data_IF_511691051327
#
_entry.id   IF_511691051327
#
_cell.length_a   1.000
_cell.length_b   1.000
_cell.length_c   1.000
_cell.angle_alpha   90.00
_cell.angle_beta   90.00
_cell.angle_gamma   90.00
#
_symmetry.space_group_name_H-M   'P 1'
#
loop_
_entity.id
_entity.type
_entity.pdbx_description
1 polymer ?
#
# COMPACT_ATOMS: atom_id res chain seq x y z
N UNK A 1 -21.87 27.53 -33.80
CA UNK A 1 -21.76 26.42 -34.61
C UNK A 1 -21.48 26.24 -35.25
N UNK A 2 -20.43 24.88 -35.83
CA UNK A 2 -19.80 24.57 -36.85
C UNK A 2 -18.13 24.99 -35.77
N UNK A 3 -17.29 24.13 -36.00
CA UNK A 3 -16.39 22.76 -36.46
C UNK A 3 -15.57 22.38 -35.59
N UNK A 4 -15.63 20.80 -35.66
CA UNK A 4 -15.37 19.94 -36.36
C UNK A 4 -15.03 18.42 -35.61
N UNK A 5 -16.32 17.42 -35.98
CA UNK A 5 -15.74 15.90 -35.80
C UNK A 5 -14.60 15.94 -35.39
N UNK A 6 -13.89 15.98 -34.39
CA UNK A 6 -12.22 15.37 -34.81
C UNK A 6 -12.24 13.80 -34.82
N UNK A 7 -11.92 13.55 -36.08
CA UNK A 7 -11.79 12.20 -36.72
C UNK A 7 -10.95 11.60 -35.85
N UNK A 8 -11.25 9.97 -35.57
CA UNK A 8 -10.64 9.52 -33.91
C UNK A 8 -8.84 8.90 -34.79
N UNK A 9 -8.69 9.74 -36.13
CA UNK A 9 -7.46 9.29 -36.70
C UNK A 9 -6.37 10.74 -35.92
N UNK A 10 -7.02 11.73 -35.54
CA UNK A 10 -6.21 12.82 -35.22
C UNK A 10 -5.82 12.40 -33.58
N UNK A 11 -6.48 12.09 -32.86
CA UNK A 11 -6.05 11.23 -31.47
C UNK A 11 -4.93 10.35 -31.60
N UNK A 12 -4.57 9.69 -32.38
CA UNK A 12 -3.62 8.44 -33.13
C UNK A 12 -2.38 8.83 -33.70
N UNK A 13 -2.76 9.99 -33.64
CA UNK A 13 -0.82 10.97 -34.20
C UNK A 13 -0.13 12.15 -33.22
N UNK A 14 -1.43 12.46 -32.51
CA UNK A 14 -0.42 13.46 -31.46
C UNK A 14 0.62 12.91 -30.43
N UNK A 15 1.85 12.51 -30.51
CA UNK A 15 2.88 11.65 -29.32
C UNK A 15 2.69 12.69 -28.17
N UNK A 16 1.70 14.18 -27.89
CA UNK A 16 1.77 14.28 -26.95
C UNK A 16 0.56 14.41 -25.77
N UNK A 17 -0.43 14.65 -26.64
CA UNK A 17 -1.92 14.33 -26.01
C UNK A 17 -2.36 13.03 -25.61
N UNK A 18 -1.80 13.25 -24.23
CA UNK A 18 -1.68 12.23 -23.24
C UNK A 18 -0.69 11.85 -22.25
N UNK A 19 0.40 12.92 -22.41
CA UNK A 19 1.32 13.30 -22.06
C UNK A 19 0.84 14.27 -20.38
N UNK A 20 0.62 14.04 -19.17
CA UNK A 20 0.24 14.49 -18.40
C UNK A 20 1.14 16.00 -18.17
N UNK A 21 0.29 17.06 -18.11
CA UNK A 21 1.06 18.62 -17.76
C UNK A 21 1.23 18.58 -16.27
N UNK A 22 1.47 17.29 -15.88
CA UNK A 22 1.61 17.17 -14.30
C UNK A 22 3.24 17.47 -14.29
N UNK A 23 3.75 19.23 -13.57
CA UNK A 23 4.67 19.04 -13.04
C UNK A 23 5.10 18.34 -12.12
N UNK A 24 5.77 17.25 -11.83
CA UNK A 24 6.30 15.93 -10.95
C UNK A 24 6.06 17.03 -9.76
N UNK A 25 5.24 16.98 -8.72
CA UNK A 25 5.00 16.74 -7.36
C UNK A 25 5.08 15.61 -6.60
N UNK A 26 6.37 14.67 -6.88
CA UNK A 26 6.08 13.39 -6.52
C UNK A 26 6.30 13.24 -5.16
N UNK A 27 5.11 13.51 -4.04
CA UNK A 27 4.24 13.54 -2.91
C UNK A 27 3.96 12.20 -2.71
N UNK A 28 3.90 11.49 -3.78
CA UNK A 28 3.73 9.85 -3.71
C UNK A 28 4.38 9.20 -2.04
N UNK A 29 3.09 8.59 -1.68
CA UNK A 29 3.39 8.12 0.09
C UNK A 29 3.86 7.38 -0.27
N UNK A 30 5.24 6.93 0.93
CA UNK A 30 6.10 5.77 -0.10
C UNK A 30 5.79 4.93 1.85
N UNK A 31 5.57 3.83 1.72
CA UNK A 31 5.28 2.64 2.76
C UNK A 31 6.70 1.73 2.76
N UNK A 32 7.17 2.33 4.08
CA UNK A 32 8.62 1.23 4.19
C UNK A 32 8.54 0.22 5.08
N UNK A 33 9.31 -0.77 4.85
CA UNK A 33 8.75 -2.29 5.88
C UNK A 33 9.76 -1.72 7.12
N UNK A 34 9.18 -2.10 8.37
CA UNK A 34 9.67 -1.79 9.86
C UNK A 34 10.80 -2.34 9.90
N UNK A 35 11.33 -3.07 9.27
CA UNK A 35 12.56 -3.69 9.65
C UNK A 35 13.63 -3.63 9.24
N UNK A 36 13.41 -2.95 7.70
CA UNK A 36 14.48 -3.01 6.42
C UNK A 36 14.60 -1.40 6.12
N UNK A 37 13.40 -1.00 6.82
CA UNK A 37 13.44 0.88 6.24
C UNK A 37 13.16 0.33 4.51
N UNK A 38 13.28 -0.76 3.71
CA UNK A 38 13.48 -1.12 2.21
C UNK A 38 11.76 -0.21 2.20
N UNK A 39 11.33 0.55 0.76
CA UNK A 39 10.27 0.74 -0.03
C UNK A 39 9.17 -0.87 0.11
N UNK A 40 8.28 -0.47 -0.18
CA UNK A 40 7.09 -1.32 0.08
C UNK A 40 6.02 -1.67 -1.35
N UNK A 41 5.50 -2.38 -1.70
CA UNK A 41 4.70 -2.35 -2.85
C UNK A 41 3.61 -2.17 -2.18
N UNK A 42 1.95 -2.08 -2.87
CA UNK A 42 0.92 -2.09 -2.38
C UNK A 42 0.06 -3.71 -1.76
N UNK A 43 1.43 -4.30 -2.30
CA UNK A 43 0.60 -5.82 -2.19
C UNK A 43 2.13 -6.60 -1.35
N UNK A 44 2.74 -5.79 -0.21
CA UNK A 44 3.24 -6.16 0.93
C UNK A 44 2.54 -5.69 2.03
N UNK A 45 2.66 -6.46 3.18
CA UNK A 45 2.34 -6.87 4.33
C UNK A 45 3.76 -5.27 5.24
N UNK A 46 3.16 -4.77 6.43
CA UNK A 46 4.30 -3.74 6.72
C UNK A 46 5.35 -4.78 7.35
N UNK A 47 5.46 -5.49 7.09
CA UNK A 47 6.86 -6.56 7.30
C UNK A 47 7.45 -6.91 5.82
N UNK A 48 7.02 -6.53 4.63
CA UNK A 48 7.64 -6.62 3.76
C UNK A 48 6.81 -8.26 2.50
N UNK A 49 6.00 -8.96 3.58
CA UNK A 49 5.18 -10.02 2.90
C UNK A 49 4.40 -9.96 1.69
N UNK A 50 4.70 -10.48 0.50
CA UNK A 50 3.74 -10.36 -0.25
C UNK A 50 2.35 -11.12 0.30
N UNK A 51 1.53 -10.09 -0.32
CA UNK A 51 -0.27 -10.42 0.27
C UNK A 51 -0.66 -10.55 -1.02
N UNK A 52 -1.55 -11.75 -1.04
CA UNK A 52 -2.04 -12.61 -1.86
C UNK A 52 -3.65 -12.39 -1.92
N UNK A 53 -4.29 -12.32 -2.82
CA UNK A 53 -6.10 -11.40 -2.90
C UNK A 53 -6.81 -12.52 -1.88
N UNK A 54 -5.93 -13.39 -1.65
CA UNK A 54 -6.76 -14.58 -0.70
C UNK A 54 -6.25 -14.39 1.06
N UNK A 55 -5.63 -14.04 1.14
CA UNK A 55 -4.69 -14.24 2.51
C UNK A 55 -5.67 -13.35 3.06
N UNK A 56 -5.22 -13.86 4.21
CA UNK A 56 -5.57 -13.19 5.77
C UNK A 56 -4.62 -12.02 6.46
N UNK A 57 -5.64 -11.18 6.14
CA UNK A 57 -4.87 -9.84 6.95
C UNK A 57 -5.22 -9.58 8.13
N UNK A 58 -4.34 -8.97 9.46
CA UNK A 58 -4.25 -8.97 10.22
C UNK A 58 -3.79 -7.75 11.00
N UNK A 59 -4.66 -6.90 11.62
CA UNK A 59 -4.10 -5.58 11.94
C UNK A 59 -3.74 -5.82 13.70
N UNK A 60 -2.32 -5.53 13.92
CA UNK A 60 -1.51 -5.75 15.40
C UNK A 60 -1.63 -4.20 16.06
N UNK A 61 -2.30 -4.26 17.33
CA UNK A 61 -1.97 -3.03 17.82
C UNK A 61 -0.68 -2.99 18.74
N UNK A 62 0.07 -2.60 18.80
CA UNK A 62 1.84 -2.09 19.57
C UNK A 62 1.15 -1.41 20.61
N UNK A 63 1.97 -1.24 21.20
CA UNK A 63 1.97 -0.05 22.69
C UNK A 63 2.81 0.64 22.10
N UNK A 64 2.47 1.70 22.76
CA UNK A 64 2.80 3.28 22.54
C UNK A 64 4.57 3.17 22.97
N UNK A 65 4.81 1.84 23.61
CA UNK A 65 6.56 1.78 24.30
C UNK A 65 7.81 1.34 23.05
N UNK A 66 7.11 0.61 21.75
CA UNK A 66 8.15 0.03 20.92
C UNK A 66 8.89 0.77 20.23
N UNK A 67 8.38 1.98 20.29
CA UNK A 67 9.54 3.02 19.72
C UNK A 67 9.11 3.04 17.64
N UNK A 68 8.05 1.50 17.99
CA UNK A 68 7.63 1.31 16.14
C UNK A 68 5.70 2.10 16.41
N UNK A 69 5.50 1.90 15.05
CA UNK A 69 4.34 2.54 14.73
C UNK A 69 3.32 1.82 15.44
N UNK A 70 2.29 2.53 16.06
CA UNK A 70 0.84 2.10 16.94
C UNK A 70 0.09 1.03 16.57
N UNK A 71 0.10 0.67 15.32
CA UNK A 71 -0.65 -0.54 14.33
C UNK A 71 0.12 -0.42 13.30
N UNK A 72 -0.12 -1.93 12.83
CA UNK A 72 0.51 -2.70 12.14
C UNK A 72 0.11 -3.81 11.28
N UNK A 73 -0.22 -4.11 9.93
CA UNK A 73 -0.67 -4.71 8.99
C UNK A 73 0.20 -6.26 8.63
N UNK A 74 -0.38 -7.65 8.85
CA UNK A 74 0.64 -8.44 8.27
C UNK A 74 -0.02 -9.39 8.10
N UNK A 75 0.19 -9.97 6.88
CA UNK A 75 -0.46 -11.53 6.80
C UNK A 75 -0.32 -12.74 8.04
N UNK A 76 -0.81 -13.92 7.73
CA UNK A 76 -0.69 -15.11 8.54
C UNK A 76 0.80 -15.17 9.04
N UNK A 77 1.42 -15.34 8.16
CA UNK A 77 2.69 -15.95 8.03
C UNK A 77 3.65 -14.87 8.80
N UNK A 78 3.15 -13.02 8.23
CA UNK A 78 3.78 -12.29 9.13
C UNK A 78 3.59 -12.32 10.37
N UNK A 79 2.49 -12.94 11.12
CA UNK A 79 2.09 -12.78 11.98
C UNK A 79 2.85 -13.69 13.10
N UNK A 80 3.38 -14.26 12.92
CA UNK A 80 4.47 -15.26 13.50
C UNK A 80 5.72 -14.30 13.49
N UNK A 81 6.30 -13.60 12.95
CA UNK A 81 7.40 -13.07 12.67
C UNK A 81 7.34 -11.51 13.14
N UNK A 82 6.02 -11.36 13.61
CA UNK A 82 6.12 -9.97 14.52
C UNK A 82 5.55 -10.32 16.24
N UNK A 83 5.00 -11.80 16.11
CA UNK A 83 4.97 -11.84 17.69
C UNK A 83 6.11 -12.35 18.22
N UNK A 84 6.95 -12.30 17.26
CA UNK A 84 8.88 -12.62 17.39
C UNK A 84 9.40 -11.32 18.03
N UNK A 85 9.40 -10.41 17.18
CA UNK A 85 10.09 -9.16 16.71
C UNK A 85 9.41 -8.12 17.77
N UNK A 86 8.33 -7.78 18.43
CA UNK A 86 7.47 -7.61 19.23
C UNK A 86 7.33 -8.06 20.86
N UNK A 87 7.97 -7.87 21.40
CA UNK A 87 7.90 -7.73 23.16
C UNK A 87 6.56 -7.93 23.22
N UNK A 88 5.93 -9.13 23.75
CA UNK A 88 4.33 -9.76 24.30
C UNK A 88 4.32 -8.41 24.99
N UNK A 89 5.07 -7.76 26.08
CA UNK A 89 4.79 -6.64 26.84
C UNK A 89 4.12 -5.11 25.70
N UNK A 90 4.39 -5.17 24.66
CA UNK A 90 4.60 -4.39 23.81
C UNK A 90 3.46 -4.46 22.62
N UNK A 91 2.83 -5.65 22.57
CA UNK A 91 1.28 -6.09 22.57
C UNK A 91 0.33 -6.33 23.04
N UNK A 92 -0.53 -5.09 22.32
CA UNK A 92 -2.21 -4.57 22.96
C UNK A 92 -3.08 -6.08 22.39
N UNK A 93 -3.28 -5.84 21.74
CA UNK A 93 -4.20 -6.85 20.87
C UNK A 93 -3.86 -7.38 19.47
N UNK A 94 -4.43 -8.02 18.65
CA UNK A 94 -4.31 -8.61 17.36
C UNK A 94 -6.31 -8.49 17.00
N UNK A 95 -6.67 -8.09 15.47
CA UNK A 95 -7.98 -7.86 15.13
C UNK A 95 -7.58 -8.63 13.55
N UNK A 96 -8.85 -9.05 13.40
CA UNK A 96 -8.86 -9.73 11.71
C UNK A 96 -9.02 -8.68 11.02
N UNK A 97 -8.52 -7.76 9.98
CA UNK A 97 -8.59 -7.09 8.98
C UNK A 97 -9.62 -7.04 7.85
N UNK A 98 -9.24 -8.24 7.04
CA UNK A 98 -9.70 -8.79 6.10
C UNK A 98 -8.88 -9.35 5.22
N UNK A 99 -9.58 -9.77 4.31
CA UNK A 99 -8.72 -10.56 3.00
C UNK A 99 -8.27 -9.63 2.18
N UNK A 100 -6.79 -10.27 2.13
CA UNK A 100 -5.57 -9.16 1.41
C UNK A 100 -6.38 -8.70 0.16
N UNK A 101 -7.14 -9.24 -0.52
CA UNK A 101 -7.71 -8.24 -1.73
C UNK A 101 -8.46 -6.58 -1.07
N UNK A 102 -8.77 -6.78 -0.06
CA UNK A 102 -9.44 -5.81 0.54
C UNK A 102 -8.10 -4.89 0.71
N UNK A 103 -7.45 -5.16 1.35
CA UNK A 103 -6.04 -4.49 1.98
C UNK A 103 -5.20 -4.11 0.73
N UNK A 104 -4.89 -4.89 -0.04
CA UNK A 104 -4.42 -4.39 -1.98
C UNK A 104 -5.10 -2.97 -1.92
N UNK A 105 -6.05 -3.16 -2.22
CA UNK A 105 -6.87 -2.29 -3.00
C UNK A 105 -6.91 -1.20 -1.85
N UNK A 106 -7.00 -1.34 -0.68
CA UNK A 106 -7.12 0.31 0.16
C UNK A 106 -5.36 1.16 -0.40
N UNK A 107 -4.47 -0.01 -0.28
CA UNK A 107 -3.50 0.77 -0.53
C UNK A 107 -3.07 1.14 -1.52
N UNK A 108 -3.61 0.41 -3.12
CA UNK A 108 -3.39 0.94 -4.40
C UNK A 108 -4.02 2.06 -4.63
N UNK A 109 -5.32 2.45 -3.76
CA UNK A 109 -5.84 3.94 -3.16
C UNK A 109 -5.06 5.08 -2.67
N UNK A 110 -4.38 4.48 -1.50
CA UNK A 110 -4.01 5.51 -0.99
C UNK A 110 -2.65 5.72 -1.57
N UNK A 111 -1.73 5.11 -1.89
CA UNK A 111 -0.59 4.54 -2.01
C UNK A 111 0.21 4.79 -3.51
N UNK A 112 -0.82 4.73 -4.37
CA UNK A 112 -0.08 4.69 -5.82
C UNK A 112 -0.24 5.71 -6.92
N UNK A 113 -0.86 6.98 -6.60
CA UNK A 113 -1.17 8.15 -7.21
C UNK A 113 0.13 8.89 -7.47
#
# INVERSE_FOLDING_TARGET
>A
MNKELSTLDQYLTDSEWGKSNIKETNNRKIRRNLLTNEELACDQDDLGNFVSIWDHVYLIHLSKRSRKPEYIYVIEDGLIDALEEYDRDNLIDISYYGSGKKYIAEMEAEFDE
#
